data_IF_030387301057
#
_entry.id   IF_030387301057
#
_cell.length_a   1.000
_cell.length_b   1.000
_cell.length_c   1.000
_cell.angle_alpha   90.00
_cell.angle_beta   90.00
_cell.angle_gamma   90.00
#
_symmetry.space_group_name_H-M   'P 1'
#
loop_
_entity.id
_entity.type
_entity.pdbx_description
1 polymer ?
#
# COMPACT_ATOMS: atom_id res chain seq x y z
N UNK A 1 -11.61 6.36 -28.14
CA UNK A 1 -11.41 7.02 -26.81
C UNK A 1 -11.01 6.31 -25.26
N UNK A 2 -10.67 5.29 -25.42
CA UNK A 2 -9.94 4.02 -25.09
C UNK A 2 -8.49 4.79 -24.50
N UNK A 3 -7.52 5.16 -25.28
CA UNK A 3 -6.33 5.99 -24.97
C UNK A 3 -6.56 7.06 -24.01
N UNK A 4 -7.46 7.81 -24.15
CA UNK A 4 -7.85 9.18 -23.60
C UNK A 4 -8.45 8.97 -22.46
N UNK A 5 -9.11 8.27 -21.87
CA UNK A 5 -10.22 7.69 -21.02
C UNK A 5 -8.94 7.20 -19.98
N UNK A 6 -8.68 5.70 -19.91
CA UNK A 6 -7.70 5.09 -19.11
C UNK A 6 -6.82 5.32 -18.79
N UNK A 7 -6.67 5.62 -17.38
CA UNK A 7 -5.09 5.76 -16.63
C UNK A 7 -4.45 4.43 -16.90
N UNK A 8 -3.14 4.63 -17.00
CA UNK A 8 -2.19 3.52 -17.27
C UNK A 8 -0.79 4.03 -16.37
N UNK A 9 -1.03 2.54 -15.35
CA UNK A 9 -0.08 3.22 -14.06
C UNK A 9 0.41 1.64 -14.04
N UNK A 10 2.13 1.49 -14.19
CA UNK A 10 3.11 0.44 -14.07
C UNK A 10 3.24 1.02 -12.49
N UNK A 11 3.28 -0.68 -11.80
CA UNK A 11 3.43 -1.01 -10.83
C UNK A 11 4.97 -1.25 -10.35
N UNK A 12 5.20 -0.92 -9.84
CA UNK A 12 6.89 -0.94 -8.83
C UNK A 12 6.91 -1.51 -7.38
N UNK A 13 7.39 -2.74 -7.91
CA UNK A 13 7.60 -3.67 -6.61
C UNK A 13 8.69 -4.87 -6.86
N UNK A 14 9.24 -4.77 -7.58
CA UNK A 14 10.61 -5.90 -8.33
C UNK A 14 11.67 -5.42 -8.24
N UNK A 15 12.73 -6.28 -8.30
CA UNK A 15 14.19 -5.52 -8.26
C UNK A 15 14.68 -4.77 -9.79
N UNK A 16 14.33 -5.64 -10.68
CA UNK A 16 14.78 -4.38 -12.49
C UNK A 16 13.99 -3.74 -12.17
N UNK A 17 13.08 -3.31 -11.79
CA UNK A 17 12.12 -2.33 -11.80
C UNK A 17 12.74 -1.29 -10.96
N UNK A 18 13.45 -1.12 -9.70
CA UNK A 18 13.74 -0.75 -9.18
C UNK A 18 15.48 -0.20 -9.88
N UNK A 19 15.92 -0.76 -10.71
CA UNK A 19 16.77 -0.32 -11.77
C UNK A 19 16.65 0.29 -12.73
N UNK A 20 15.57 0.61 -13.07
CA UNK A 20 15.13 0.97 -14.35
C UNK A 20 13.38 2.28 -14.03
N UNK A 21 14.05 3.08 -12.68
CA UNK A 21 12.94 3.60 -12.39
C UNK A 21 13.00 4.79 -13.33
N UNK A 22 14.06 5.78 -13.99
CA UNK A 22 13.69 6.63 -14.53
C UNK A 22 13.11 6.23 -16.49
N UNK A 23 13.63 4.83 -16.85
CA UNK A 23 13.27 4.62 -18.29
C UNK A 23 11.93 4.36 -17.80
N UNK A 24 11.44 3.22 -17.18
CA UNK A 24 9.82 3.27 -16.71
C UNK A 24 9.36 4.97 -16.53
N UNK A 25 9.48 5.20 -15.75
CA UNK A 25 9.08 6.63 -15.56
C UNK A 25 9.14 8.28 -16.56
N UNK A 26 9.67 7.81 -17.59
CA UNK A 26 9.48 8.56 -18.76
C UNK A 26 8.86 7.92 -19.91
N UNK A 27 8.51 6.61 -19.77
CA UNK A 27 8.10 6.26 -21.15
C UNK A 27 6.45 7.03 -21.41
N UNK A 28 6.49 7.32 -22.73
CA UNK A 28 5.40 8.45 -23.67
C UNK A 28 3.77 7.22 -23.12
N UNK A 29 3.09 7.90 -22.41
CA UNK A 29 1.80 7.74 -22.03
C UNK A 29 1.82 7.35 -20.53
N UNK A 30 2.49 6.85 -20.47
CA UNK A 30 2.65 5.84 -18.72
C UNK A 30 1.79 7.75 -17.78
N UNK A 31 0.64 7.35 -16.99
CA UNK A 31 0.02 8.36 -16.40
C UNK A 31 0.17 8.60 -14.74
N UNK A 32 1.09 7.20 -14.39
CA UNK A 32 1.72 7.29 -13.09
C UNK A 32 2.65 6.17 -12.71
N UNK A 33 2.67 5.56 -11.28
CA UNK A 33 2.95 4.63 -11.04
C UNK A 33 2.63 4.54 -9.43
N UNK A 34 2.66 2.49 -9.36
CA UNK A 34 1.69 2.13 -8.11
C UNK A 34 2.97 0.87 -7.38
N UNK A 35 3.13 1.94 -5.91
CA UNK A 35 4.08 0.89 -5.18
C UNK A 35 3.20 -0.25 -4.64
N UNK A 36 3.92 -1.81 -4.40
CA UNK A 36 3.32 -3.01 -3.81
C UNK A 36 4.29 -3.27 -2.68
N UNK A 37 4.42 -2.54 -1.51
CA UNK A 37 5.22 -2.43 -0.27
C UNK A 37 5.76 -4.08 0.09
N UNK A 38 4.25 -5.15 -0.02
CA UNK A 38 4.99 -6.35 0.22
C UNK A 38 6.25 -7.03 -0.70
N UNK A 39 5.99 -7.12 -1.87
CA UNK A 39 6.67 -7.52 -3.00
C UNK A 39 7.73 -6.34 -3.22
N UNK A 40 7.81 -5.20 -3.30
CA UNK A 40 8.85 -4.51 -2.72
C UNK A 40 9.85 -4.58 -1.90
N UNK A 41 9.22 -5.01 -0.36
CA UNK A 41 9.72 -5.98 0.62
C UNK A 41 10.64 -7.14 0.13
N UNK A 42 10.20 -7.88 -0.44
CA UNK A 42 10.52 -9.26 -0.65
C UNK A 42 11.81 -9.05 -1.82
N UNK A 43 11.58 -8.18 -2.71
CA UNK A 43 12.70 -8.11 -4.06
C UNK A 43 13.90 -7.05 -3.44
N UNK A 44 13.97 -6.76 -2.37
CA UNK A 44 15.23 -5.83 -1.34
C UNK A 44 15.59 -7.09 -0.14
N UNK A 45 15.03 -7.71 -0.02
CA UNK A 45 15.39 -9.05 0.68
C UNK A 45 14.70 -8.79 2.23
N UNK A 46 14.09 -8.31 2.18
CA UNK A 46 12.55 -7.81 3.41
C UNK A 46 11.95 -9.15 3.97
N UNK A 47 11.22 -9.10 5.22
CA UNK A 47 9.67 -10.06 5.13
C UNK A 47 8.63 -9.32 4.56
N UNK A 48 7.87 -9.36 3.93
CA UNK A 48 7.10 -8.87 2.80
C UNK A 48 5.83 -8.18 4.13
N UNK A 49 5.61 -7.04 3.66
CA UNK A 49 4.62 -6.02 4.87
C UNK A 49 4.33 -4.88 4.16
N UNK A 50 3.15 -4.49 4.61
CA UNK A 50 2.37 -2.98 3.73
C UNK A 50 2.89 -1.56 4.22
N UNK A 51 2.53 -1.55 5.76
CA UNK A 51 3.27 -0.56 6.34
C UNK A 51 4.50 -0.31 6.98
N UNK A 52 5.96 0.04 6.62
CA UNK A 52 6.67 -0.35 6.32
C UNK A 52 7.39 0.99 7.31
N UNK A 53 8.01 0.06 8.42
CA UNK A 53 8.92 0.84 9.24
C UNK A 53 10.07 1.93 8.53
N UNK A 54 10.70 2.97 9.50
CA UNK A 54 11.33 4.52 8.89
C UNK A 54 13.11 3.44 8.49
N UNK A 55 13.01 3.09 9.48
CA UNK A 55 14.68 1.97 9.52
C UNK A 55 14.59 0.62 8.22
N UNK A 56 13.48 0.66 7.58
CA UNK A 56 13.77 -0.55 6.48
C UNK A 56 14.40 -0.02 5.10
N UNK A 57 14.67 -1.28 4.41
CA UNK A 57 15.59 -0.49 3.28
C UNK A 57 13.94 -0.48 1.94
N UNK A 58 12.92 -1.22 2.30
CA UNK A 58 11.52 -1.07 1.84
C UNK A 58 11.38 0.60 1.43
N UNK A 59 11.40 0.79 3.28
CA UNK A 59 10.51 2.33 3.36
C UNK A 59 11.40 3.60 2.52
N UNK A 60 13.39 3.26 2.43
CA UNK A 60 13.77 4.29 1.61
C UNK A 60 13.68 4.16 0.43
N UNK A 61 13.84 3.09 -0.30
CA UNK A 61 13.17 2.20 -1.33
C UNK A 61 11.87 3.45 -2.09
N UNK A 62 10.45 2.93 -1.12
CA UNK A 62 9.42 3.62 -1.59
C UNK A 62 9.60 5.23 -1.96
N UNK A 63 10.46 5.98 -0.81
CA UNK A 63 10.91 7.25 -0.52
C UNK A 63 11.23 7.65 -1.79
N UNK A 64 12.70 6.75 -2.33
CA UNK A 64 13.34 6.78 -3.74
C UNK A 64 11.97 6.82 -5.15
N UNK A 65 11.65 5.90 -5.07
CA UNK A 65 10.37 5.68 -6.24
C UNK A 65 9.49 6.76 -6.32
N UNK A 66 9.24 7.38 -5.17
CA UNK A 66 8.04 8.79 -5.20
C UNK A 66 9.10 9.80 -5.77
N UNK A 67 10.22 10.09 -5.23
CA UNK A 67 11.43 11.49 -5.63
C UNK A 67 11.18 11.07 -7.56
N UNK A 68 11.74 10.17 -7.60
CA UNK A 68 11.85 9.59 -9.29
C UNK A 68 10.35 10.06 -10.03
N UNK A 69 8.73 9.88 -9.31
CA UNK A 69 8.12 10.11 -9.61
C UNK A 69 7.78 11.80 -9.91
N UNK A 70 8.36 12.46 -9.07
CA UNK A 70 8.04 13.82 -9.26
C UNK A 70 8.99 14.54 -10.06
N UNK A 71 10.00 13.72 -9.79
CA UNK A 71 11.02 14.34 -11.19
C UNK A 71 10.54 14.11 -12.35
N UNK A 72 9.89 13.15 -12.84
CA UNK A 72 9.27 12.39 -13.73
C UNK A 72 7.55 13.37 -14.34
N UNK A 73 6.95 14.00 -13.31
CA UNK A 73 6.00 14.69 -13.22
C UNK A 73 4.95 13.93 -13.69
N UNK A 74 4.88 12.41 -13.41
CA UNK A 74 4.04 11.63 -13.15
C UNK A 74 3.19 10.99 -12.01
N UNK A 75 1.91 10.94 -11.59
CA UNK A 75 1.65 10.25 -10.41
C UNK A 75 1.92 9.52 -9.39
N UNK A 76 1.93 9.60 -8.14
CA UNK A 76 2.44 7.87 -7.54
C UNK A 76 1.23 7.75 -6.37
N UNK A 77 1.36 6.25 -6.53
CA UNK A 77 0.01 5.41 -5.53
C UNK A 77 1.22 4.82 -4.87
N UNK A 78 0.62 4.34 -3.77
CA UNK A 78 0.64 3.03 -2.44
C UNK A 78 -0.08 2.28 -2.08
N UNK A 79 0.11 1.04 -2.07
CA UNK A 79 -0.80 0.35 -0.97
C UNK A 79 -0.47 0.11 0.34
N UNK A 80 -1.31 0.42 0.96
CA UNK A 80 -1.33 0.49 2.84
C UNK A 80 -2.03 -0.50 3.61
N UNK A 81 -1.29 -0.58 4.43
CA UNK A 81 -2.29 -1.43 5.71
C UNK A 81 -3.22 -0.76 6.49
N UNK A 82 -2.80 0.22 6.84
CA UNK A 82 -3.85 1.00 8.09
C UNK A 82 -3.74 2.62 7.43
N UNK A 83 -4.63 3.14 7.93
CA UNK A 83 -5.51 4.35 7.23
C UNK A 83 -4.36 5.37 8.07
N UNK A 84 -3.39 4.96 9.18
CA UNK A 84 -2.15 6.21 9.68
C UNK A 84 -1.79 5.97 9.09
N UNK A 85 -1.11 4.82 8.41
CA UNK A 85 0.32 4.95 7.47
C UNK A 85 -0.07 5.72 5.94
N UNK A 86 -1.31 5.65 5.52
CA UNK A 86 -1.75 6.08 4.55
C UNK A 86 -1.72 7.54 4.81
N UNK A 87 -2.33 8.37 5.64
CA UNK A 87 -2.02 9.72 6.36
C UNK A 87 -0.66 10.15 5.89
N UNK A 88 0.14 9.15 6.90
CA UNK A 88 1.68 9.50 6.57
C UNK A 88 2.24 9.67 5.34
N UNK A 89 2.00 8.51 4.28
CA UNK A 89 2.18 8.67 2.70
C UNK A 89 1.88 9.55 1.68
N UNK A 90 0.43 10.38 2.51
CA UNK A 90 -0.20 11.10 1.87
C UNK A 90 1.15 12.72 2.34
N UNK A 91 1.24 12.78 3.31
CA UNK A 91 2.22 14.16 3.95
C UNK A 91 3.21 13.97 3.74
N UNK A 92 3.17 12.71 2.95
CA UNK A 92 5.42 12.55 1.61
C UNK A 92 5.12 12.96 0.48
N UNK A 93 3.64 12.80 0.17
CA UNK A 93 3.13 13.54 -1.17
C UNK A 93 2.80 12.50 -2.39
N UNK A 94 2.22 11.31 -1.83
CA UNK A 94 1.74 10.26 -2.79
C UNK A 94 0.43 11.22 -3.23
N UNK A 95 0.27 11.17 -4.04
CA UNK A 95 -1.15 11.40 -4.84
C UNK A 95 -2.37 10.22 -4.93
N UNK A 96 -2.04 9.42 -4.77
CA UNK A 96 -3.09 7.95 -4.43
C UNK A 96 -2.85 7.00 -3.65
N UNK A 97 -3.40 6.75 -2.72
CA UNK A 97 -3.28 5.89 -1.16
C UNK A 97 -4.43 4.77 -1.52
N UNK A 98 -4.30 3.57 -1.34
CA UNK A 98 -5.27 2.90 -1.35
C UNK A 98 -5.03 1.72 0.18
N UNK A 99 -5.78 1.65 1.19
CA UNK A 99 -5.96 0.97 2.20
C UNK A 99 -6.58 -0.45 2.35
N UNK A 100 -6.10 -1.85 2.82
CA UNK A 100 -6.33 -2.86 2.30
C UNK A 100 -7.07 -3.31 1.62
N UNK A 101 -7.92 -4.16 1.78
CA UNK A 101 -8.28 -4.90 0.63
C UNK A 101 -10.38 -5.42 1.27
N UNK A 102 -11.00 -4.67 0.12
CA UNK A 102 -12.85 -5.65 0.17
C UNK A 102 -12.92 -6.84 1.50
N UNK A 103 -12.21 -8.04 1.27
CA UNK A 103 -11.86 -9.15 1.53
C UNK A 103 -11.60 -8.85 3.05
N UNK A 104 -10.42 -8.60 3.51
CA UNK A 104 -9.67 -7.63 4.50
C UNK A 104 -11.07 -6.92 5.43
N UNK A 105 -11.54 -5.71 4.93
CA UNK A 105 -12.51 -5.25 5.58
C UNK A 105 -13.92 -6.18 5.65
N UNK A 106 -14.26 -6.72 4.99
CA UNK A 106 -15.45 -7.84 5.14
C UNK A 106 -15.02 -8.86 6.45
N UNK A 107 -13.76 -9.88 6.15
CA UNK A 107 -13.40 -10.54 7.29
C UNK A 107 -12.93 -9.52 8.73
N UNK A 108 -12.52 -9.08 8.66
CA UNK A 108 -12.11 -7.55 10.01
C UNK A 108 -13.89 -7.54 10.61
N UNK A 109 -14.57 -7.02 9.73
CA UNK A 109 -16.04 -6.43 10.29
C UNK A 109 -16.49 -7.99 11.04
N UNK A 110 -16.75 -8.68 10.34
CA UNK A 110 -17.22 -10.19 10.59
C UNK A 110 -16.83 -10.92 12.00
N UNK A 111 -15.30 -10.68 11.97
CA UNK A 111 -14.39 -11.46 13.06
C UNK A 111 -14.92 -10.10 14.45
N UNK A 112 -14.77 -8.92 14.45
CA UNK A 112 -15.35 -8.04 15.42
C UNK A 112 -16.98 -7.98 15.75
N UNK A 113 -17.63 -8.22 15.31
CA UNK A 113 -19.10 -8.78 15.85
C UNK A 113 -18.87 -10.06 16.08
N UNK A 114 -18.34 -10.97 15.54
CA UNK A 114 -18.39 -12.60 16.37
C UNK A 114 -17.61 -12.52 17.59
N UNK A 115 -16.50 -11.98 17.97
CA UNK A 115 -15.77 -12.00 18.97
C UNK A 115 -16.48 -10.50 20.20
N UNK A 116 -17.35 -9.95 20.06
CA UNK A 116 -18.36 -9.23 20.54
C UNK A 116 -19.58 -10.16 21.51
N UNK A 117 -19.80 -10.90 20.32
CA UNK A 117 -20.80 -12.15 20.98
C UNK A 117 -20.16 -12.43 21.61
N UNK A 118 -19.33 -13.32 21.15
CA UNK A 118 -19.05 -14.91 22.24
C UNK A 118 -18.51 -13.95 23.86
N UNK A 119 -17.93 -12.23 23.56
CA UNK A 119 -17.21 -11.81 24.95
C UNK A 119 -18.43 -11.56 25.53
N UNK A 120 -19.87 -11.20 25.22
CA UNK A 120 -21.51 -11.09 25.96
C UNK A 120 -21.65 -12.74 26.58
N UNK A 121 -21.72 -13.41 26.05
CA UNK A 121 -22.09 -15.24 26.00
C UNK A 121 -21.30 -15.35 27.69
N UNK A 122 -19.89 -14.95 27.35
CA UNK A 122 -19.13 -15.62 28.82
C UNK A 122 -19.42 -14.67 29.79
N UNK A 123 -19.99 -13.48 29.86
CA UNK A 123 -20.48 -12.54 30.86
C UNK A 123 -20.70 -12.94 31.66
N UNK A 124 -22.45 -13.46 31.19
CA UNK A 124 -23.62 -13.77 31.26
C UNK A 124 -23.43 -15.23 31.88
N UNK A 125 -22.64 -16.05 31.25
CA UNK A 125 -21.96 -17.87 32.35
C UNK A 125 -21.11 -17.26 33.27
N UNK A 126 -20.32 -16.42 33.50
CA UNK A 126 -19.98 -16.17 34.92
C UNK A 126 -20.96 -15.05 35.80
N UNK A 127 -21.61 -15.09 35.50
CA UNK A 127 -22.99 -13.99 36.22
C UNK A 127 -24.08 -14.91 37.01
N UNK A 128 -23.80 -15.71 37.10
CA UNK A 128 -24.47 -17.34 37.22
C UNK A 128 -24.29 -17.68 38.91
N UNK A 129 -22.83 -17.69 38.98
CA UNK A 129 -22.91 -18.06 40.72
C UNK A 129 -22.68 -16.81 41.77
#
# INVERSE_FOLDING_TARGET
>A
HANEEMLKIAMIETKESLEKLDEIMSTPGLDGIYIGPADLSLAVGEAPGFDRPENTKAYSEILRILEHAKKNNIFSGIHNGSPEYALKMIDKGFNFVTIGSDQRAMSSGAKAIVDKMKGSLKKEESSTY
#
